data_IF_753020174877
#
_entry.id   IF_753020174877
#
_cell.length_a   1.000
_cell.length_b   1.000
_cell.length_c   1.000
_cell.angle_alpha   90.00
_cell.angle_beta   90.00
_cell.angle_gamma   90.00
#
_symmetry.space_group_name_H-M   'P 1'
#
loop_
_entity.id
_entity.type
_entity.pdbx_description
1 polymer ?
#
# COMPACT_ATOMS: atom_id res chain seq x y z
N UNK A 1 -10.47 -19.23 19.99
CA UNK A 1 -10.04 -17.97 19.41
C UNK A 1 -10.60 -16.84 19.25
N UNK A 2 -10.65 -15.95 19.57
CA UNK A 2 -11.31 -14.67 19.24
C UNK A 2 -10.91 -14.09 17.92
N UNK A 3 -11.49 -13.82 17.57
CA UNK A 3 -10.97 -12.94 15.82
C UNK A 3 -10.61 -11.55 16.39
N UNK A 4 -8.98 -11.20 16.11
CA UNK A 4 -9.13 -9.79 16.20
C UNK A 4 -9.29 -9.19 15.25
N UNK A 5 -10.46 -8.55 15.42
CA UNK A 5 -10.95 -7.53 14.25
C UNK A 5 -9.34 -7.04 13.89
N UNK A 6 -8.93 -6.68 12.63
CA UNK A 6 -7.98 -5.46 12.41
C UNK A 6 -9.05 -4.09 12.80
N UNK A 7 -7.92 -3.24 12.87
CA UNK A 7 -8.54 -1.97 13.43
C UNK A 7 -8.03 -1.17 12.02
N UNK A 8 -10.01 -0.34 11.51
CA UNK A 8 -9.60 -0.21 10.71
C UNK A 8 -9.25 1.64 10.75
N UNK A 9 -8.55 1.77 9.78
CA UNK A 9 -7.72 3.67 9.49
C UNK A 9 -9.30 4.17 9.35
N UNK A 10 -9.68 4.95 9.72
CA UNK A 10 -10.48 6.00 9.55
C UNK A 10 -9.84 7.27 8.91
N UNK A 11 -9.07 7.89 9.19
CA UNK A 11 -8.00 9.32 8.77
C UNK A 11 -6.91 9.31 8.58
N UNK A 12 -5.74 9.76 7.78
CA UNK A 12 -4.55 9.50 7.80
C UNK A 12 -4.40 11.54 7.06
N UNK A 13 -3.09 12.12 8.34
CA UNK A 13 -3.04 13.46 7.68
C UNK A 13 -1.41 13.09 7.35
N UNK A 14 -1.46 13.59 6.33
CA UNK A 14 0.40 13.74 5.85
C UNK A 14 0.81 15.71 5.48
N UNK A 15 2.13 15.54 6.42
CA UNK A 15 2.51 17.05 6.09
C UNK A 15 3.68 16.75 5.67
N UNK A 16 4.17 17.99 4.83
CA UNK A 16 5.44 18.22 4.42
C UNK A 16 6.73 17.27 4.02
N UNK A 17 5.79 16.25 2.94
CA UNK A 17 6.47 15.19 2.11
C UNK A 17 6.28 15.50 0.61
N UNK A 18 7.25 15.48 -0.22
CA UNK A 18 7.19 16.11 -1.38
C UNK A 18 6.75 17.24 -2.14
N UNK A 19 5.63 16.33 -2.60
CA UNK A 19 4.51 17.66 -2.83
C UNK A 19 3.03 17.92 -2.38
N UNK A 20 3.19 16.96 -1.56
CA UNK A 20 2.24 17.77 -0.28
C UNK A 20 2.55 17.97 0.51
N UNK A 21 2.03 19.39 0.90
CA UNK A 21 1.97 20.12 2.02
C UNK A 21 1.46 20.09 3.58
N UNK A 22 -0.50 19.92 3.07
CA UNK A 22 -1.14 19.33 4.00
C UNK A 22 -2.32 18.32 3.22
N UNK A 23 -2.11 17.56 3.85
CA UNK A 23 -3.47 16.64 2.93
C UNK A 23 -3.76 15.21 4.22
N UNK A 24 -5.15 15.60 4.12
CA UNK A 24 -5.67 14.81 4.72
C UNK A 24 -7.18 13.28 3.70
N UNK A 25 -6.61 12.17 4.12
CA UNK A 25 -7.30 11.07 3.62
C UNK A 25 -8.36 10.80 4.84
N UNK A 26 -9.71 10.97 4.71
CA UNK A 26 -10.99 9.95 5.12
C UNK A 26 -10.82 8.75 4.18
N UNK A 27 -10.48 7.63 4.65
CA UNK A 27 -10.53 6.17 4.29
C UNK A 27 -11.74 5.27 4.61
N UNK A 28 -12.49 5.03 3.55
CA UNK A 28 -13.07 3.71 3.72
C UNK A 28 -12.03 2.10 4.05
N UNK A 29 -13.28 1.08 3.81
CA UNK A 29 -11.86 -0.18 3.68
C UNK A 29 -11.35 -0.53 2.39
N UNK A 30 -12.21 0.49 0.94
CA UNK A 30 -11.49 0.19 0.00
C UNK A 30 -11.89 1.46 -0.55
N UNK A 31 -10.45 2.21 -1.08
CA UNK A 31 -10.30 3.50 -1.20
C UNK A 31 -9.16 3.54 -2.99
N UNK A 32 -9.86 4.11 -3.75
CA UNK A 32 -9.37 4.30 -4.91
C UNK A 32 -8.96 5.40 -5.12
N UNK A 33 -7.71 6.23 -5.62
CA UNK A 33 -7.18 7.27 -6.18
C UNK A 33 -6.89 7.50 -7.38
N UNK A 34 -8.06 8.86 -8.45
CA UNK A 34 -7.18 8.34 -9.66
C UNK A 34 -6.81 10.23 -10.14
N UNK A 35 -6.33 10.58 -11.01
CA UNK A 35 -5.73 11.44 -11.53
C UNK A 35 -4.58 11.08 -12.59
N UNK A 36 -4.47 13.04 -12.76
CA UNK A 36 -3.22 12.78 -14.00
C UNK A 36 -1.62 12.54 -13.04
N UNK A 37 -0.44 12.18 -14.50
CA UNK A 37 0.51 11.74 -13.76
C UNK A 37 1.02 12.61 -13.26
N UNK A 38 1.91 12.81 -12.32
CA UNK A 38 2.44 13.34 -11.38
C UNK A 38 2.13 14.44 -10.65
N UNK A 39 0.38 14.43 -10.20
CA UNK A 39 -0.31 14.43 -9.45
C UNK A 39 -0.16 14.59 -8.38
N UNK A 40 0.66 13.02 -7.45
CA UNK A 40 1.24 13.01 -6.29
C UNK A 40 0.65 11.89 -5.65
N UNK A 41 -0.30 11.29 -6.22
CA UNK A 41 -0.76 9.77 -6.44
C UNK A 41 0.03 8.59 -5.37
N UNK A 42 1.22 8.20 -6.23
CA UNK A 42 2.45 7.63 -5.09
C UNK A 42 3.54 8.20 -4.05
N UNK A 43 2.87 9.58 -3.94
CA UNK A 43 3.85 10.44 -2.88
C UNK A 43 3.08 10.15 -1.89
N UNK A 44 1.73 10.15 -1.80
CA UNK A 44 0.95 9.76 -1.00
C UNK A 44 0.69 8.33 0.01
N UNK A 45 0.99 7.47 -0.92
CA UNK A 45 1.46 5.81 -1.15
C UNK A 45 2.78 5.45 0.17
N UNK A 46 3.83 6.31 -0.53
CA UNK A 46 4.90 6.43 -0.01
C UNK A 46 5.27 7.16 1.28
N UNK A 47 4.51 7.99 1.29
CA UNK A 47 4.80 9.11 3.21
C UNK A 47 3.67 7.94 3.75
N UNK A 48 2.28 6.99 3.33
CA UNK A 48 2.20 6.60 4.41
C UNK A 48 3.39 5.01 4.80
N UNK A 49 4.00 5.22 4.13
CA UNK A 49 4.63 3.83 4.31
C UNK A 49 6.42 3.98 4.94
N UNK A 50 6.78 5.26 4.51
CA UNK A 50 7.88 5.90 5.29
C UNK A 50 7.19 5.96 6.79
N UNK A 51 6.11 6.76 6.69
CA UNK A 51 5.58 6.48 8.29
C UNK A 51 5.52 5.45 9.24
N UNK A 52 4.91 4.03 8.18
CA UNK A 52 4.91 2.46 8.98
C UNK A 52 6.67 2.39 9.46
N UNK A 53 7.48 2.86 8.38
CA UNK A 53 8.80 2.12 8.75
C UNK A 53 9.61 3.16 9.69
N UNK A 54 9.47 4.38 9.62
CA UNK A 54 9.64 5.23 10.91
C UNK A 54 9.56 4.81 12.08
N UNK A 55 8.24 4.71 12.68
CA UNK A 55 7.79 4.52 14.28
C UNK A 55 8.35 2.79 14.02
N UNK A 56 8.63 1.97 13.12
CA UNK A 56 9.60 0.78 13.36
C UNK A 56 10.97 1.03 13.28
N UNK A 57 11.28 1.82 13.46
CA UNK A 57 12.71 2.34 13.21
C UNK A 57 13.88 2.08 12.46
N UNK A 58 12.95 1.29 11.00
CA UNK A 58 13.51 0.95 10.18
C UNK A 58 13.25 1.72 8.56
N UNK A 59 13.51 2.94 8.62
CA UNK A 59 13.49 4.23 7.63
C UNK A 59 14.54 4.68 7.08
N UNK A 60 15.64 3.56 7.02
CA UNK A 60 16.86 3.88 6.49
C UNK A 60 17.08 3.78 4.94
N UNK A 61 17.91 4.38 4.26
CA UNK A 61 18.12 4.58 2.84
C UNK A 61 17.57 3.36 1.90
N UNK A 62 17.97 2.45 2.15
CA UNK A 62 19.03 1.31 1.56
C UNK A 62 16.67 0.77 2.35
N UNK A 63 16.41 0.27 2.87
CA UNK A 63 15.25 -0.04 3.25
C UNK A 63 13.70 0.67 2.43
N UNK A 64 13.87 2.34 2.45
CA UNK A 64 13.09 2.96 1.94
C UNK A 64 13.42 2.06 0.58
N UNK A 65 14.46 2.42 -0.42
CA UNK A 65 14.04 1.68 -1.41
C UNK A 65 13.78 0.21 -1.78
N UNK A 66 13.71 -0.44 -0.93
CA UNK A 66 13.40 -2.10 -1.02
C UNK A 66 11.54 -2.16 -0.63
N UNK A 67 11.24 -1.52 0.13
CA UNK A 67 9.72 -0.77 0.43
C UNK A 67 9.41 -0.15 -0.87
N UNK A 68 10.09 -0.04 -2.31
CA UNK A 68 9.33 0.81 -3.35
C UNK A 68 9.21 2.23 -3.01
N UNK A 69 10.03 2.50 -1.92
CA UNK A 69 9.45 4.57 -1.44
C UNK A 69 10.93 5.08 -2.60
N UNK A 70 10.55 5.52 -3.73
CA UNK A 70 11.62 6.81 -4.40
C UNK A 70 12.52 7.38 -3.49
N UNK A 71 13.87 6.88 -3.41
CA UNK A 71 14.71 7.46 -2.40
C UNK A 71 15.48 8.59 -3.29
N UNK A 72 15.73 9.78 -2.81
CA UNK A 72 16.36 11.10 -3.63
C UNK A 72 16.93 11.91 -2.18
N UNK A 73 17.75 12.75 -2.33
CA UNK A 73 18.33 13.63 -1.35
C UNK A 73 17.23 14.09 -0.47
N UNK A 74 17.47 13.90 1.04
CA UNK A 74 16.77 14.30 1.84
C UNK A 74 15.83 15.30 2.03
N UNK A 75 16.61 16.55 1.15
CA UNK A 75 15.77 17.79 0.67
C UNK A 75 14.83 17.86 -0.21
N UNK A 76 14.84 16.62 -1.04
CA UNK A 76 13.47 16.42 -1.88
C UNK A 76 13.02 15.35 -1.69
N UNK A 77 12.57 14.54 -0.18
CA UNK A 77 11.78 13.63 -0.04
C UNK A 77 11.23 15.10 1.54
N UNK A 78 11.42 16.05 1.98
CA UNK A 78 10.38 17.36 2.12
C UNK A 78 9.82 17.74 1.37
N UNK A 79 8.82 18.76 1.62
CA UNK A 79 8.05 19.90 0.80
C UNK A 79 9.28 20.70 0.51
N UNK A 80 9.48 21.26 -0.39
CA UNK A 80 10.64 21.98 -1.48
C UNK A 80 9.95 23.06 -2.34
N UNK A 81 8.85 23.11 -2.24
CA UNK A 81 7.78 24.60 -3.08
C UNK A 81 8.45 25.50 -2.68
N UNK A 82 8.28 26.66 -3.93
CA UNK A 82 8.96 28.27 -3.30
C UNK A 82 7.68 29.02 -2.30
N UNK A 83 6.74 28.42 -2.68
CA UNK A 83 5.36 29.36 -1.62
C UNK A 83 5.05 28.33 -0.18
N UNK A 84 6.22 27.61 0.13
CA UNK A 84 6.05 27.32 1.48
C UNK A 84 6.91 28.04 2.18
N UNK A 85 5.99 28.78 3.55
CA UNK A 85 6.55 29.67 4.56
C UNK A 85 7.53 29.03 5.23
N UNK A 86 8.94 29.82 5.24
CA UNK A 86 10.12 29.47 5.84
C UNK A 86 9.90 29.12 7.19
N UNK A 87 9.01 28.61 7.79
CA UNK A 87 8.53 28.32 9.35
C UNK A 87 7.82 26.95 9.03
N UNK A 88 8.06 26.44 7.73
CA UNK A 88 7.62 24.88 8.32
C UNK A 88 8.47 23.87 8.57
N UNK A 89 7.92 23.39 9.26
CA UNK A 89 8.79 21.99 9.99
C UNK A 89 9.65 21.18 9.14
N UNK A 90 10.77 21.08 9.46
CA UNK A 90 11.45 20.33 8.86
C UNK A 90 11.37 18.93 8.71
N UNK A 91 10.29 18.66 9.28
CA UNK A 91 10.34 17.09 9.85
C UNK A 91 8.70 17.04 8.80
N UNK A 92 8.76 15.71 8.21
CA UNK A 92 7.83 15.15 7.57
C UNK A 92 6.73 14.25 8.87
N UNK A 93 5.24 14.68 8.71
CA UNK A 93 4.22 14.48 9.90
C UNK A 93 3.31 13.92 9.40
N UNK A 94 2.69 12.88 9.90
CA UNK A 94 1.59 11.75 9.61
C UNK A 94 0.95 11.78 11.33
N UNK A 95 -0.35 11.85 10.51
CA UNK A 95 -1.41 11.58 11.86
C UNK A 95 -1.90 10.89 11.41
N UNK A 96 -2.48 9.80 12.08
CA UNK A 96 -3.20 8.28 11.57
C UNK A 96 -4.67 8.45 12.91
N UNK A 97 -5.61 7.95 12.47
CA UNK A 97 -6.57 7.64 13.28
C UNK A 97 -7.34 6.67 12.87
N UNK A 98 -7.92 5.71 13.97
CA UNK A 98 -9.11 4.34 13.37
C UNK A 98 -9.97 4.06 14.57
N UNK A 99 -10.77 3.36 14.07
CA UNK A 99 -11.78 2.44 15.07
C UNK A 99 -12.90 3.82 16.00
N UNK A 100 -12.84 4.92 15.58
CA UNK A 100 -13.24 6.22 16.51
C UNK A 100 -12.60 6.65 17.51
N UNK A 101 -10.95 6.26 17.27
CA UNK A 101 -9.70 6.24 18.83
C UNK A 101 -8.98 7.38 18.12
N UNK A 102 -8.77 8.65 18.15
CA UNK A 102 -7.68 9.50 17.92
C UNK A 102 -6.78 8.44 18.52
N UNK A 103 -6.28 8.29 17.20
CA UNK A 103 -4.38 7.75 18.05
C UNK A 103 -3.91 8.60 17.36
N UNK A 104 -3.41 9.43 19.09
CA UNK A 104 -2.78 10.45 20.02
C UNK A 104 -1.19 10.40 19.26
N UNK A 105 -0.74 9.71 18.97
CA UNK A 105 0.98 9.43 17.84
C UNK A 105 0.72 9.85 16.76
N UNK A 106 0.75 11.43 16.34
CA UNK A 106 1.81 11.75 15.62
C UNK A 106 3.15 11.35 15.15
N UNK A 107 3.15 10.97 13.99
CA UNK A 107 4.54 10.51 13.64
C UNK A 107 5.48 11.81 12.99
N UNK A 108 6.44 12.07 13.66
CA UNK A 108 7.33 13.18 13.30
C UNK A 108 8.76 12.45 12.76
N UNK A 109 8.89 12.44 11.51
CA UNK A 109 10.36 11.92 10.82
C UNK A 109 11.07 13.20 10.51
N UNK A 110 12.62 12.94 11.17
CA UNK A 110 13.37 13.98 10.80
C UNK A 110 14.49 13.14 10.18
N UNK A 111 15.69 13.81 9.61
CA UNK A 111 16.57 12.97 8.83
C UNK A 111 17.96 13.50 9.83
N UNK A 112 18.60 12.07 9.88
CA UNK A 112 19.96 12.04 10.55
C UNK A 112 20.98 11.90 9.64
N UNK A 113 21.74 13.00 9.11
CA UNK A 113 22.79 12.32 8.25
C UNK A 113 23.88 11.27 8.83
N UNK A 114 24.17 11.41 10.31
CA UNK A 114 25.16 10.78 11.03
C UNK A 114 24.31 9.38 10.80
N UNK A 115 23.39 8.70 10.65
CA UNK A 115 22.52 7.24 10.62
C UNK A 115 22.58 7.33 9.02
N UNK A 116 21.98 8.47 8.10
CA UNK A 116 21.79 8.14 7.09
C UNK A 116 20.11 7.84 6.88
N UNK A 117 19.40 8.31 7.93
CA UNK A 117 18.40 7.54 8.39
C UNK A 117 16.98 8.79 8.87
N UNK A 118 16.25 8.16 8.43
CA UNK A 118 14.97 9.14 8.67
C UNK A 118 14.49 8.46 10.30
N UNK A 119 14.38 9.20 11.08
CA UNK A 119 14.23 8.88 12.83
C UNK A 119 12.64 9.57 13.45
N UNK A 120 11.76 8.42 13.90
CA UNK A 120 10.49 9.39 14.14
C UNK A 120 11.02 9.84 16.01
N UNK A 121 10.84 11.34 15.80
CA UNK A 121 11.20 12.19 16.69
C UNK A 121 9.90 12.74 18.00
N UNK A 122 9.19 11.67 17.43
CA UNK A 122 7.19 12.56 18.19
C UNK A 122 7.76 13.30 20.19
N UNK A 123 7.72 14.10 19.79
CA UNK A 123 8.07 15.20 20.79
C UNK A 123 6.69 14.92 21.84
N UNK A 124 5.73 14.31 21.67
CA UNK A 124 4.85 13.52 23.04
C UNK A 124 5.62 12.00 23.66
N UNK A 125 5.59 12.00 22.62
CA UNK A 125 6.64 10.77 23.04
C UNK A 125 8.01 10.68 23.58
N UNK A 126 8.67 11.77 23.28
CA UNK A 126 9.74 12.00 23.22
C UNK A 126 9.41 12.63 24.81
N UNK A 127 8.64 13.59 25.00
CA UNK A 127 8.25 13.51 26.43
C UNK A 127 8.35 12.82 27.21
N UNK A 128 7.06 11.52 27.25
CA UNK A 128 7.01 10.74 28.29
C UNK A 128 7.96 10.14 28.27
N UNK A 129 8.99 9.68 27.31
CA UNK A 129 10.21 8.87 27.68
C UNK A 129 11.18 9.59 28.51
N UNK A 130 11.41 10.67 27.96
CA UNK A 130 12.28 12.19 29.00
C UNK A 130 11.66 11.79 30.47
N UNK A 131 10.41 12.20 30.83
CA UNK A 131 10.38 12.09 32.37
C UNK A 131 10.33 10.61 33.10
N UNK A 132 10.33 9.66 32.44
CA UNK A 132 10.56 8.35 32.66
C UNK A 132 12.51 7.96 32.70
N UNK A 133 12.98 8.23 31.93
CA UNK A 133 14.64 8.74 31.98
C UNK A 133 15.01 9.55 32.99
N UNK A 134 14.32 10.26 33.35
CA UNK A 134 14.74 11.12 34.53
C UNK A 134 14.14 10.49 35.72
N UNK A 135 13.14 9.95 36.33
CA UNK A 135 12.65 9.29 37.30
C UNK A 135 13.24 8.05 37.57
N UNK A 136 14.40 7.39 36.13
CA UNK A 136 14.99 6.23 36.74
C UNK A 136 16.31 7.05 37.18
N UNK A 137 16.79 7.84 36.49
CA UNK A 137 18.23 8.25 36.61
C UNK A 137 18.36 9.55 37.77
N UNK A 138 17.54 10.35 38.41
CA UNK A 138 17.66 11.17 38.36
C UNK A 138 17.56 12.58 37.77
N UNK A 139 17.05 13.78 38.21
CA UNK A 139 17.29 15.20 37.82
C UNK A 139 18.42 15.85 37.60
N UNK A 140 19.76 15.26 37.63
CA UNK A 140 20.95 15.82 37.12
C UNK A 140 21.11 15.68 35.93
N UNK A 141 20.18 14.88 35.34
CA UNK A 141 20.49 14.66 33.63
C UNK A 141 19.72 15.79 32.97
N UNK A 142 19.70 16.59 33.01
CA UNK A 142 19.52 17.67 31.87
C UNK A 142 19.41 17.34 30.61
N UNK A 143 20.40 16.66 30.27
CA UNK A 143 20.63 16.10 28.60
C UNK A 143 19.24 15.29 27.99
N UNK A 144 19.97 15.00 26.81
CA UNK A 144 19.14 14.19 26.17
C UNK A 144 18.90 13.16 26.26
N UNK A 145 18.37 12.49 25.96
CA UNK A 145 17.62 10.79 26.41
C UNK A 145 19.23 10.32 25.15
N UNK A 146 19.71 9.42 25.97
CA UNK A 146 20.83 8.90 25.18
C UNK A 146 20.09 7.87 24.40
N UNK A 147 20.15 7.98 22.90
CA UNK A 147 19.51 7.10 21.61
C UNK A 147 19.16 5.95 21.99
N UNK A 148 20.13 4.88 22.28
CA UNK A 148 19.74 3.55 23.12
C UNK A 148 18.80 3.35 24.05
N UNK A 149 18.75 4.05 25.04
CA UNK A 149 18.00 4.49 25.84
C UNK A 149 16.28 4.77 25.86
N UNK A 150 16.58 5.91 24.85
CA UNK A 150 15.40 6.03 24.40
C UNK A 150 14.66 5.22 23.05
N UNK A 151 15.43 4.78 22.54
CA UNK A 151 14.73 3.24 21.71
C UNK A 151 14.37 2.19 22.70
N UNK A 152 15.12 2.03 24.19
CA UNK A 152 14.73 0.60 24.98
C UNK A 152 13.26 1.32 25.80
N UNK A 153 13.09 2.39 26.12
CA UNK A 153 11.71 3.33 26.73
C UNK A 153 11.03 3.26 26.00
N UNK A 154 10.67 3.54 24.42
CA UNK A 154 9.82 3.53 23.99
C UNK A 154 9.07 1.83 23.22
N UNK A 155 10.34 1.59 23.15
CA UNK A 155 9.81 -0.13 22.68
C UNK A 155 8.51 -0.41 24.28
N UNK A 156 9.26 -0.22 25.05
CA UNK A 156 8.54 -0.66 26.61
C UNK A 156 7.19 0.68 26.72
N UNK A 157 6.94 1.42 26.74
CA UNK A 157 6.22 2.62 27.37
C UNK A 157 4.99 2.80 26.37
N UNK A 158 5.57 2.83 24.69
CA UNK A 158 4.47 2.75 23.61
C UNK A 158 4.11 2.21 23.16
N UNK A 159 2.97 1.80 22.98
CA UNK A 159 1.83 1.08 22.47
C UNK A 159 2.14 1.20 20.54
N UNK A 160 2.63 0.29 20.13
CA UNK A 160 2.82 0.85 18.21
C UNK A 160 1.53 0.45 18.10
N UNK A 161 1.43 1.53 16.46
CA UNK A 161 0.49 1.30 15.76
C UNK A 161 0.15 0.25 15.04
N UNK A 162 -1.31 0.00 14.99
CA UNK A 162 -1.52 -1.37 13.79
C UNK A 162 -0.95 -1.42 12.67
N UNK A 163 -1.01 0.22 11.72
CA UNK A 163 -0.51 -0.07 10.27
C UNK A 163 1.08 -0.02 9.82
N UNK A 164 1.68 -0.22 10.92
CA UNK A 164 3.32 -0.45 10.79
C UNK A 164 3.54 -1.67 10.19
N UNK A 165 2.62 -2.52 9.42
CA UNK A 165 2.75 -3.57 8.41
C UNK A 165 2.12 -3.16 7.06
N UNK A 166 2.06 -1.62 6.66
CA UNK A 166 1.47 -0.95 5.80
C UNK A 166 2.65 -1.06 4.45
N UNK A 167 2.10 -1.35 3.63
CA UNK A 167 3.00 -1.91 2.50
C UNK A 167 2.42 -1.37 1.36
N UNK A 168 2.78 -0.39 -0.12
CA UNK A 168 2.63 -0.12 -1.23
C UNK A 168 3.11 -1.59 -2.11
N UNK A 169 2.20 -2.29 -2.57
CA UNK A 169 2.70 -2.68 -3.76
C UNK A 169 2.61 -2.27 -4.97
N UNK A 170 3.79 -2.93 -5.88
CA UNK A 170 3.82 -2.29 -7.26
C UNK A 170 4.72 -3.45 -8.08
N UNK A 171 3.30 -4.32 -8.11
CA UNK A 171 4.25 -5.94 -8.54
C UNK A 171 4.92 -5.72 -10.37
N UNK A 172 5.86 -5.97 -10.45
CA UNK A 172 6.28 -5.97 -11.64
C UNK A 172 6.37 -7.39 -12.07
N UNK A 173 6.25 -7.79 -13.64
CA UNK A 173 6.44 -9.04 -14.43
C UNK A 173 7.81 -10.16 -14.35
N UNK A 174 8.33 -8.92 -14.74
CA UNK A 174 9.99 -9.56 -15.07
C UNK A 174 10.35 -10.11 -13.40
N UNK A 175 10.36 -9.62 -12.54
CA UNK A 175 10.95 -10.22 -10.82
C UNK A 175 9.37 -10.75 -10.96
N UNK A 176 8.26 -11.22 -10.97
CA UNK A 176 7.53 -12.05 -10.44
C UNK A 176 7.47 -13.32 -11.40
N UNK A 177 8.51 -13.19 -12.84
CA UNK A 177 8.90 -14.88 -12.89
C UNK A 177 10.54 -15.20 -12.87
N UNK A 178 11.46 -14.40 -12.45
CA UNK A 178 12.97 -14.51 -11.64
C UNK A 178 11.81 -15.11 -10.63
N UNK A 179 13.03 -16.88 -10.22
CA UNK A 179 13.28 -16.96 -9.03
C UNK A 179 13.55 -16.44 -8.01
N UNK A 180 13.45 -15.94 -7.33
CA UNK A 180 14.41 -15.20 -6.13
C UNK A 180 14.76 -15.97 -5.07
N UNK A 181 15.82 -16.32 -5.01
CA UNK A 181 15.87 -16.71 -3.34
C UNK A 181 16.11 -16.24 -1.70
N UNK A 182 15.61 -15.17 -2.11
CA UNK A 182 15.75 -14.21 -0.61
C UNK A 182 14.37 -13.24 -0.81
N UNK A 183 13.37 -13.28 0.07
CA UNK A 183 12.47 -12.00 -0.23
C UNK A 183 12.94 -11.14 1.28
N UNK A 184 13.38 -10.07 0.94
CA UNK A 184 13.58 -8.36 1.81
C UNK A 184 12.12 -8.49 2.44
N UNK A 185 10.82 -8.40 2.02
CA UNK A 185 9.70 -8.23 2.02
C UNK A 185 8.86 -8.89 2.30
N UNK A 186 8.45 -9.78 3.13
CA UNK A 186 8.23 -10.85 3.35
C UNK A 186 6.47 -11.02 3.63
N UNK A 187 5.58 -11.38 2.83
CA UNK A 187 5.36 -12.58 2.22
C UNK A 187 5.73 -12.58 0.28
N UNK A 188 4.90 -11.63 -0.05
CA UNK A 188 5.12 -11.38 -1.20
C UNK A 188 6.72 -10.60 -1.90
N UNK A 189 7.06 -9.92 -1.09
CA UNK A 189 7.68 -8.74 -1.97
C UNK A 189 6.91 -7.39 -2.51
N UNK A 190 7.16 -6.18 -2.24
CA UNK A 190 6.64 -5.06 -2.96
C UNK A 190 6.45 -5.21 -4.70
N UNK A 191 7.03 -5.94 -5.05
CA UNK A 191 7.27 -6.07 -6.43
C UNK A 191 6.94 -7.58 -7.38
N UNK A 192 6.54 -8.11 -6.49
CA UNK A 192 6.01 -9.79 -6.34
C UNK A 192 7.24 -11.14 -6.31
N UNK A 193 8.23 -10.60 -6.04
CA UNK A 193 9.38 -11.59 -5.67
C UNK A 193 9.02 -12.55 -5.58
N UNK A 194 8.42 -12.72 -3.95
CA UNK A 194 8.12 -13.77 -3.30
C UNK A 194 6.85 -14.74 -3.88
N UNK A 195 5.94 -14.34 -4.96
CA UNK A 195 4.76 -14.73 -5.16
C UNK A 195 4.58 -16.51 -5.09
N UNK A 196 5.50 -16.83 -5.71
CA UNK A 196 5.73 -18.57 -5.81
C UNK A 196 6.39 -19.27 -5.15
N UNK A 197 7.05 -18.51 -4.13
CA UNK A 197 7.63 -19.30 -2.66
C UNK A 197 6.49 -19.31 -2.23
N UNK A 198 5.98 -18.16 -1.83
CA UNK A 198 4.93 -18.00 -1.07
C UNK A 198 3.57 -19.25 -1.27
N UNK A 199 3.18 -19.24 -2.23
CA UNK A 199 2.21 -20.51 -2.78
C UNK A 199 2.70 -21.53 -2.55
N UNK A 200 4.12 -21.98 -2.82
CA UNK A 200 4.53 -23.32 -2.38
C UNK A 200 4.58 -23.75 -1.08
N UNK A 201 4.99 -23.01 -0.28
CA UNK A 201 4.80 -22.91 1.30
C UNK A 201 3.17 -22.87 1.66
N UNK A 202 2.38 -22.51 1.19
CA UNK A 202 1.01 -22.34 1.68
C UNK A 202 -0.02 -23.66 0.39
N UNK A 203 0.56 -24.34 0.17
CA UNK A 203 0.17 -25.56 -0.60
C UNK A 203 -0.93 -26.12 0.47
N UNK A 204 -0.36 -26.35 1.67
CA UNK A 204 -1.65 -26.96 2.44
C UNK A 204 -2.41 -26.12 2.62
N UNK A 205 -2.47 -24.46 2.92
CA UNK A 205 -3.74 -24.06 3.19
C UNK A 205 -4.92 -23.71 2.11
N UNK A 206 -4.90 -24.53 1.53
CA UNK A 206 -6.27 -24.50 0.65
C UNK A 206 -6.36 -23.26 0.22
N UNK A 207 -5.35 -22.70 -0.32
CA UNK A 207 -5.41 -20.99 -0.91
C UNK A 207 -5.37 -21.05 -2.53
N UNK A 208 -5.35 -22.47 -3.16
CA UNK A 208 -5.50 -22.99 -4.59
C UNK A 208 -6.96 -22.78 -4.86
N UNK A 209 -7.75 -23.55 -4.38
CA UNK A 209 -9.37 -23.68 -5.05
C UNK A 209 -9.89 -21.85 -5.06
N UNK A 210 -9.46 -20.65 -3.70
CA UNK A 210 -10.23 -19.56 -3.76
C UNK A 210 -9.37 -18.86 -5.37
N UNK A 211 -8.21 -18.80 -5.24
CA UNK A 211 -7.52 -18.21 -6.59
C UNK A 211 -7.88 -19.13 -7.79
N UNK A 212 -7.87 -20.34 -7.91
CA UNK A 212 -8.69 -21.16 -8.99
C UNK A 212 -9.88 -20.31 -9.19
N UNK A 213 -10.87 -19.90 -8.47
CA UNK A 213 -11.98 -19.60 -8.69
C UNK A 213 -11.91 -18.31 -9.16
N UNK A 214 -10.94 -17.34 -8.61
CA UNK A 214 -10.57 -15.72 -9.06
C UNK A 214 -10.16 -15.86 -10.40
N UNK A 215 -8.95 -16.85 -10.99
CA UNK A 215 -8.67 -16.76 -11.88
C UNK A 215 -9.73 -17.32 -13.46
N UNK A 216 -10.45 -17.62 -13.09
CA UNK A 216 -11.49 -17.85 -14.08
C UNK A 216 -12.23 -16.59 -14.92
N UNK A 217 -12.03 -15.48 -14.33
CA UNK A 217 -12.26 -14.06 -15.04
C UNK A 217 -11.16 -14.36 -16.70
N UNK A 218 -10.42 -14.97 -16.62
CA UNK A 218 -9.48 -14.99 -17.64
C UNK A 218 -10.35 -16.62 -18.16
N UNK A 219 -10.95 -16.17 -19.39
CA UNK A 219 -11.45 -16.94 -20.63
C UNK A 219 -10.70 -17.99 -21.18
N UNK A 220 -9.32 -18.22 -21.24
CA UNK A 220 -8.32 -19.52 -21.27
C UNK A 220 -8.38 -20.24 -19.69
N UNK A 221 -8.49 -19.34 -19.11
CA UNK A 221 -7.58 -20.69 -17.96
C UNK A 221 -8.43 -21.84 -17.69
N UNK A 222 -8.09 -22.52 -17.26
CA UNK A 222 -8.56 -23.83 -16.42
C UNK A 222 -8.24 -24.01 -15.12
N UNK A 223 -6.92 -24.18 -14.97
CA UNK A 223 -6.31 -24.64 -13.12
C UNK A 223 -5.23 -24.27 -13.07
N UNK A 224 -5.03 -23.94 -11.90
CA UNK A 224 -3.60 -23.80 -11.65
C UNK A 224 -3.29 -24.31 -10.13
N UNK A 225 -1.73 -25.31 -10.12
CA UNK A 225 -1.79 -26.18 -8.88
C UNK A 225 -0.23 -26.14 -8.48
N UNK A 226 -0.26 -26.30 -7.49
CA UNK A 226 1.82 -26.18 -7.21
C UNK A 226 2.51 -27.78 -7.89
N UNK A 227 3.77 -27.25 -8.34
CA UNK A 227 4.57 -28.35 -8.70
C UNK A 227 4.83 -29.89 -8.09
N UNK A 228 4.40 -30.88 -8.31
CA UNK A 228 4.19 -31.90 -7.26
C UNK A 228 5.55 -32.32 -6.62
N UNK A 229 6.76 -31.82 -7.50
CA UNK A 229 8.24 -31.93 -7.14
C UNK A 229 8.58 -31.00 -5.60
N UNK A 230 8.40 -31.62 -4.87
CA UNK A 230 8.79 -30.99 -3.24
C UNK A 230 10.10 -30.99 -3.07
N UNK A 231 10.76 -31.78 -3.56
CA UNK A 231 12.00 -31.94 -3.49
C UNK A 231 12.89 -30.52 -4.42
N UNK A 232 12.63 -29.96 -5.55
CA UNK A 232 12.90 -28.73 -6.41
C UNK A 232 13.53 -27.88 -5.60
N UNK A 233 14.34 -27.17 -5.94
CA UNK A 233 14.75 -25.84 -5.47
C UNK A 233 13.50 -25.02 -6.54
N UNK A 234 12.86 -25.77 -7.63
CA UNK A 234 11.92 -24.64 -7.96
C UNK A 234 10.74 -24.65 -7.56
N UNK A 235 10.15 -23.32 -7.68
CA UNK A 235 8.86 -22.69 -7.14
C UNK A 235 7.72 -22.77 -8.72
N UNK A 236 7.97 -23.67 -8.77
CA UNK A 236 7.20 -23.71 -10.59
C UNK A 236 5.55 -24.03 -9.71
N UNK A 237 5.03 -23.53 -11.11
CA UNK A 237 3.56 -23.96 -10.73
C UNK A 237 3.21 -24.67 -12.37
N UNK A 238 1.94 -25.29 -12.27
CA UNK A 238 1.82 -25.95 -13.29
C UNK A 238 0.00 -25.33 -13.74
N UNK A 239 0.04 -24.61 -14.56
CA UNK A 239 -1.32 -23.49 -15.19
C UNK A 239 -1.94 -24.45 -16.53
N UNK A 240 -3.06 -24.90 -16.31
CA UNK A 240 -3.45 -25.33 -17.37
C UNK A 240 -4.36 -24.75 -18.32
N UNK A 241 -4.62 -24.42 -19.92
CA UNK A 241 -5.18 -23.63 -20.60
C UNK A 241 -6.28 -24.57 -21.04
N UNK A 242 -7.43 -24.37 -21.19
CA UNK A 242 -8.99 -25.00 -21.94
C UNK A 242 -8.22 -25.77 -23.17
N UNK A 243 -7.50 -24.77 -23.94
CA UNK A 243 -7.40 -25.01 -25.31
C UNK A 243 -6.30 -25.73 -25.13
N UNK A 244 -5.30 -25.78 -24.44
CA UNK A 244 -3.82 -26.91 -24.45
C UNK A 244 -4.01 -28.00 -25.13
N UNK A 245 -3.41 -28.81 -26.25
CA UNK A 245 -2.97 -30.44 -26.77
C UNK A 245 -2.76 -30.89 -25.45
N UNK A 246 -3.74 -31.88 -25.82
CA UNK A 246 -4.43 -33.23 -24.62
C UNK A 246 -2.45 -33.62 -24.31
N UNK A 247 -1.44 -33.75 -25.09
CA UNK A 247 -0.14 -33.83 -25.16
C UNK A 247 0.44 -32.90 -23.90
N UNK A 248 0.40 -31.92 -24.24
CA UNK A 248 0.75 -30.98 -22.90
C UNK A 248 0.27 -30.67 -21.70
N UNK A 249 -0.12 -31.23 -20.77
CA UNK A 249 -0.79 -31.28 -20.04
C UNK A 249 -0.55 -29.78 -18.90
N UNK A 250 0.41 -29.00 -19.02
CA UNK A 250 0.72 -27.66 -18.14
C UNK A 250 1.53 -26.94 -18.94
N UNK A 251 1.73 -25.74 -18.44
CA UNK A 251 3.03 -24.95 -18.74
C UNK A 251 3.41 -24.50 -17.26
N UNK A 252 4.63 -23.54 -17.14
CA UNK A 252 5.13 -22.77 -15.72
C UNK A 252 4.60 -21.23 -16.00
N UNK A 253 5.28 -20.38 -15.06
CA UNK A 253 4.83 -19.09 -14.73
C UNK A 253 5.64 -18.69 -15.90
N UNK A 254 6.87 -19.16 -16.35
CA UNK A 254 8.01 -18.20 -17.67
C UNK A 254 6.91 -18.38 -18.52
N UNK A 255 6.10 -19.04 -18.87
CA UNK A 255 5.50 -19.65 -20.12
C UNK A 255 4.00 -18.70 -20.44
N UNK A 256 3.51 -18.31 -19.00
CA UNK A 256 2.16 -17.23 -19.06
C UNK A 256 2.37 -16.12 -19.70
N UNK A 257 1.08 -15.53 -19.75
CA UNK A 257 0.94 -14.07 -19.88
C UNK A 257 1.18 -13.61 -18.63
N UNK A 258 1.26 -11.92 -18.93
CA UNK A 258 1.83 -10.74 -17.94
C UNK A 258 0.11 -10.78 -17.21
N UNK A 259 -1.06 -10.45 -17.99
CA UNK A 259 -2.42 -10.59 -16.91
C UNK A 259 -2.77 -11.69 -16.18
N UNK A 260 -2.22 -12.74 -16.18
CA UNK A 260 -2.21 -13.94 -15.35
C UNK A 260 -1.68 -13.82 -14.26
N UNK A 261 -0.33 -13.43 -14.41
CA UNK A 261 0.86 -13.09 -13.59
C UNK A 261 0.44 -11.97 -12.32
N UNK A 262 -0.08 -10.77 -12.97
CA UNK A 262 -1.03 -9.94 -12.36
C UNK A 262 -2.38 -9.90 -11.55
N UNK A 263 -2.96 -11.17 -11.94
CA UNK A 263 -4.07 -11.76 -11.89
C UNK A 263 -4.03 -12.33 -10.24
N UNK A 264 -2.81 -13.61 -10.40
CA UNK A 264 -2.66 -14.36 -9.73
C UNK A 264 -1.96 -13.20 -8.04
N UNK A 265 -0.84 -12.43 -8.58
CA UNK A 265 -0.80 -11.97 -7.27
C UNK A 265 -1.77 -11.76 -6.44
N UNK A 266 -2.92 -10.49 -7.25
CA UNK A 266 -3.95 -9.99 -6.64
C UNK A 266 -4.81 -10.56 -5.50
N UNK A 267 -4.98 -12.00 -6.45
CA UNK A 267 -5.73 -12.99 -5.50
C UNK A 267 -5.27 -13.31 -4.83
N UNK A 268 -3.57 -13.76 -4.46
CA UNK A 268 -2.98 -13.94 -3.47
C UNK A 268 -3.16 -12.95 -2.35
N UNK A 269 -2.24 -11.55 -2.89
CA UNK A 269 -2.67 -10.58 -1.75
C UNK A 269 -3.70 -10.41 -0.96
N UNK A 270 -5.01 -10.29 -1.60
CA UNK A 270 -6.30 -9.97 -1.47
C UNK A 270 -7.02 -11.15 -0.35
N UNK A 271 -6.37 -12.48 -0.71
CA UNK A 271 -7.19 -13.88 -0.17
C UNK A 271 -6.37 -14.71 1.06
N UNK A 272 -4.81 -13.89 1.08
CA UNK A 272 -3.80 -14.15 2.25
C UNK A 272 -4.11 -13.97 3.69
N UNK A 273 -3.92 -14.47 4.53
CA UNK A 273 -3.79 -14.12 5.98
C UNK A 273 -2.23 -13.50 6.22
N UNK A 274 -1.46 -14.13 5.70
CA UNK A 274 0.16 -13.28 6.23
C UNK A 274 0.22 -12.45 5.57
N UNK A 275 -0.40 -11.82 4.21
CA UNK A 275 -0.37 -10.32 3.89
C UNK A 275 -1.07 -9.44 4.68
N UNK A 276 -0.63 -7.69 4.37
CA UNK A 276 -0.84 -7.15 6.01
C UNK A 276 -2.48 -6.98 5.38
N UNK A 277 -3.19 -6.35 6.59
CA UNK A 277 -4.68 -6.01 6.25
C UNK A 277 -4.72 -4.93 6.26
N UNK A 278 -3.74 -3.51 5.94
CA UNK A 278 -3.89 -2.14 5.75
C UNK A 278 -2.90 -2.42 4.42
N UNK A 279 -2.74 -2.07 3.24
CA UNK A 279 -1.55 -2.26 1.87
C UNK A 279 -2.86 -0.83 0.99
N UNK A 280 -1.64 -0.85 0.22
CA UNK A 280 -2.23 -0.09 -1.13
C UNK A 280 -1.40 -1.21 -2.54
N UNK A 281 -2.27 -0.57 -3.20
CA UNK A 281 -1.40 -1.11 -4.65
C UNK A 281 -1.51 0.11 -5.42
N UNK A 282 -0.20 0.26 -6.12
CA UNK A 282 -0.16 1.53 -7.30
C UNK A 282 -0.33 0.88 -8.96
N UNK A 283 -1.20 1.51 -9.45
CA UNK A 283 -1.38 0.93 -10.72
C UNK A 283 -2.34 -0.46 -11.12
N UNK A 284 -3.21 -0.55 -10.27
CA UNK A 284 -3.93 -2.06 -10.27
C UNK A 284 -4.31 -2.17 -11.67
N UNK A 285 -4.51 -1.77 -12.62
CA UNK A 285 -4.98 -2.00 -13.60
C UNK A 285 -4.22 -2.48 -14.45
N UNK A 286 -2.62 -2.83 -13.98
CA UNK A 286 -1.70 -2.96 -15.08
C UNK A 286 -2.13 -4.30 -15.89
N UNK A 287 -1.75 -4.29 -17.24
CA UNK A 287 -1.61 -5.23 -18.16
C UNK A 287 -3.39 -5.67 -18.10
N UNK A 288 -4.23 -5.61 -17.74
CA UNK A 288 -5.78 -5.64 -18.04
C UNK A 288 -6.23 -5.17 -18.93
N UNK A 289 -7.64 -5.57 -19.49
CA UNK A 289 -7.87 -4.59 -20.84
C UNK A 289 -9.42 -4.43 -19.43
N UNK A 290 -10.20 -3.57 -20.18
CA UNK A 290 -11.38 -2.50 -19.29
C UNK A 290 -12.18 -3.66 -18.86
N UNK A 291 -12.72 -5.02 -19.74
CA UNK A 291 -13.43 -6.04 -18.90
C UNK A 291 -13.15 -6.61 -17.37
N UNK A 292 -12.01 -6.90 -17.64
CA UNK A 292 -11.14 -7.50 -16.73
C UNK A 292 -10.58 -6.39 -15.15
N UNK A 293 -10.26 -5.02 -15.55
CA UNK A 293 -10.65 -4.08 -14.97
C UNK A 293 -11.85 -3.86 -13.57
N UNK A 294 -12.94 -3.69 -14.36
CA UNK A 294 -14.24 -4.06 -13.96
C UNK A 294 -14.47 -5.14 -12.64
N UNK A 295 -14.57 -6.39 -13.32
CA UNK A 295 -14.83 -7.59 -12.85
C UNK A 295 -13.63 -7.93 -11.49
N UNK A 296 -12.44 -7.26 -11.95
CA UNK A 296 -11.52 -8.01 -10.89
C UNK A 296 -11.84 -6.51 -9.53
N UNK A 297 -11.82 -5.29 -9.96
CA UNK A 297 -12.12 -4.19 -8.62
C UNK A 297 -14.01 -4.55 -8.06
N UNK A 298 -15.09 -5.34 -8.54
CA UNK A 298 -16.05 -5.91 -8.11
C UNK A 298 -15.45 -7.03 -7.04
N UNK A 299 -14.81 -8.38 -7.89
CA UNK A 299 -14.36 -9.20 -6.73
C UNK A 299 -13.74 -8.65 -5.59
N UNK A 300 -12.46 -7.82 -5.49
CA UNK A 300 -11.59 -7.23 -5.01
C UNK A 300 -12.29 -6.66 -3.89
N UNK A 301 -13.49 -5.66 -4.20
CA UNK A 301 -13.86 -5.43 -2.74
C UNK A 301 -15.33 -6.70 -2.10
N UNK A 302 -15.42 -7.09 -2.60
CA UNK A 302 -16.39 -8.15 -2.11
C UNK A 302 -15.03 -9.02 -1.11
N UNK A 303 -14.36 -9.03 -1.38
CA UNK A 303 -12.71 -10.11 -0.72
C UNK A 303 -12.65 -9.50 0.68
N UNK A 304 -12.10 -8.01 -0.14
CA UNK A 304 -11.79 -6.95 0.93
C UNK A 304 -12.58 -7.02 2.38
N UNK A 305 -13.94 -7.29 2.50
CA UNK A 305 -14.77 -7.05 3.73
C UNK A 305 -14.79 -8.51 4.01
N UNK A 306 -14.73 -9.68 3.26
CA UNK A 306 -14.55 -10.93 3.33
C UNK A 306 -13.69 -11.35 4.17
N UNK A 307 -12.41 -10.71 4.47
CA UNK A 307 -10.58 -10.96 4.96
C UNK A 307 -10.53 -9.88 5.58
N UNK A 308 -10.90 -9.10 5.97
CA UNK A 308 -10.85 -8.00 6.71
C UNK A 308 -9.20 -6.95 6.08
N UNK A 309 -9.36 -6.96 5.23
CA UNK A 309 -8.51 -5.83 4.38
C UNK A 309 -9.22 -4.67 4.33
N UNK A 310 -8.36 -3.64 4.18
CA UNK A 310 -8.26 -2.23 4.05
C UNK A 310 -7.51 -1.47 3.23
N UNK A 311 -7.48 -0.96 1.77
CA UNK A 311 -6.90 -0.72 0.54
C UNK A 311 -7.04 0.62 0.18
N UNK A 312 -5.65 1.09 -0.51
CA UNK A 312 -5.64 2.09 -0.95
C UNK A 312 -4.92 2.11 -2.29
N UNK A 313 -5.96 2.02 -3.48
CA UNK A 313 -5.77 1.86 -4.98
C UNK A 313 -5.33 2.83 -5.84
N UNK A 314 -4.32 2.91 -6.69
CA UNK A 314 -4.23 3.83 -7.41
C UNK A 314 -4.16 3.26 -8.87
N UNK A 315 -5.13 4.20 -9.92
CA UNK A 315 -5.42 3.91 -11.16
C UNK A 315 -5.09 4.88 -12.23
N UNK A 316 -4.98 4.54 -13.59
CA UNK A 316 -5.15 5.28 -14.78
C UNK A 316 -6.19 4.87 -15.71
N UNK A 317 -6.81 3.61 -15.43
CA UNK A 317 -7.97 3.14 -16.12
C UNK A 317 -9.21 3.54 -15.41
N UNK A 318 -10.11 4.23 -16.23
CA UNK A 318 -11.28 4.25 -15.75
C UNK A 318 -12.45 3.19 -15.54
N UNK A 319 -12.34 2.03 -16.04
CA UNK A 319 -12.72 0.90 -16.32
C UNK A 319 -12.94 0.12 -14.88
N UNK A 320 -11.57 0.58 -13.61
CA UNK A 320 -11.08 0.01 -12.90
C UNK A 320 -12.40 0.90 -11.84
N UNK A 321 -13.07 2.02 -11.96
CA UNK A 321 -14.11 2.62 -10.93
C UNK A 321 -15.39 2.20 -11.39
N UNK A 322 -15.61 1.38 -12.45
CA UNK A 322 -17.57 0.96 -12.93
C UNK A 322 -17.33 -0.82 -12.24
N UNK A 323 -16.24 -1.01 -11.02
CA UNK A 323 -16.04 -1.95 -10.43
C UNK A 323 -16.83 -1.33 -9.11
N UNK A 324 -16.54 -0.03 -8.52
CA UNK A 324 -17.03 0.97 -7.13
C UNK A 324 -18.61 0.88 -6.90
N UNK A 325 -19.05 0.74 -5.61
CA UNK A 325 -20.40 1.08 -5.71
C UNK A 325 -20.49 2.19 -4.77
N UNK A 326 -20.58 3.48 -4.98
CA UNK A 326 -20.35 4.96 -4.35
C UNK A 326 -21.35 5.06 -3.17
N UNK A 327 -22.56 4.11 -3.42
CA UNK A 327 -23.45 4.51 -2.32
C UNK A 327 -23.24 3.50 -1.59
N UNK A 328 -22.26 2.48 -0.90
CA UNK A 328 -22.05 2.08 -0.34
C UNK A 328 -20.44 2.84 0.70
N UNK A 329 -20.48 3.57 1.82
CA UNK A 329 -19.67 4.24 2.47
C UNK A 329 -18.34 3.86 2.58
N UNK A 330 -18.35 2.22 2.67
CA UNK A 330 -16.93 1.74 2.64
C UNK A 330 -15.75 1.95 1.63
N UNK A 331 -16.34 2.33 0.38
CA UNK A 331 -16.34 2.30 -0.70
C UNK A 331 -16.05 3.92 -1.30
N UNK A 332 -14.55 4.35 -1.32
CA UNK A 332 -14.33 5.63 -1.86
C UNK A 332 -13.63 5.62 -2.78
N UNK A 333 -13.99 6.86 -3.51
CA UNK A 333 -13.04 7.22 -4.41
C UNK A 333 -12.90 8.92 -4.72
N UNK A 334 -11.16 9.04 -4.56
CA UNK A 334 -10.67 10.20 -4.58
C UNK A 334 -10.09 10.48 -5.89
N UNK A 335 -9.95 12.46 -6.31
CA UNK A 335 -9.34 12.98 -7.45
C UNK A 335 -8.02 13.33 -6.50
N UNK A 336 -6.85 13.23 -6.93
CA UNK A 336 -5.96 13.71 -6.89
C UNK A 336 -5.24 14.93 -8.07
N UNK A 337 -5.61 15.88 -7.56
CA UNK A 337 -4.36 17.11 -8.51
C UNK A 337 -3.09 18.28 -8.08
N UNK A 338 -3.12 18.54 -9.19
CA UNK A 338 -1.91 19.76 -8.01
C UNK A 338 -2.72 21.25 -8.38
N UNK A 339 -2.77 21.72 -7.33
CA UNK A 339 -3.10 22.91 -7.51
C UNK A 339 -2.10 24.39 -8.10
N UNK A 340 -2.56 25.72 -8.15
CA UNK A 340 -1.84 26.36 -8.90
C UNK A 340 0.10 26.94 -8.45
N UNK A 341 0.15 26.38 -7.14
CA UNK A 341 1.38 26.19 -6.51
C UNK A 341 2.07 24.71 -6.82
N UNK A 342 1.36 23.98 -6.86
CA UNK A 342 1.87 22.30 -7.05
C UNK A 342 1.96 21.80 -6.38
N UNK A 343 1.11 22.10 -5.32
CA UNK A 343 0.78 20.86 -4.07
C UNK A 343 0.11 19.90 -4.77
N UNK A 344 0.24 18.89 -3.86
CA UNK A 344 -0.68 17.86 -3.91
C UNK A 344 -2.15 17.95 -3.34
N UNK A 345 -3.43 17.70 -3.77
CA UNK A 345 -4.17 18.28 -3.34
C UNK A 345 -5.03 16.60 -3.39
N UNK A 346 -6.49 16.16 -2.70
CA UNK A 346 -6.83 15.53 -2.73
C UNK A 346 -8.57 15.46 -2.40
N UNK A 347 -9.19 15.08 -3.21
CA UNK A 347 -10.67 15.28 -3.06
C UNK A 347 -11.79 14.08 -3.13
N UNK A 348 -12.55 13.84 -2.18
CA UNK A 348 -13.50 12.59 -2.14
C UNK A 348 -14.38 13.08 -3.44
N UNK A 349 -14.82 11.90 -4.10
CA UNK A 349 -16.11 12.46 -4.91
C UNK A 349 -17.20 11.45 -4.73
N UNK A 350 -18.30 12.23 -4.16
CA UNK A 350 -19.33 11.73 -3.01
C UNK A 350 -20.31 10.83 -4.14
N UNK A 351 -21.09 9.75 -3.80
CA UNK A 351 -22.17 9.31 -4.45
C UNK A 351 -23.65 10.52 -4.93
N UNK A 352 -24.03 10.29 -5.84
CA UNK A 352 -25.72 11.69 -6.18
C UNK A 352 -26.30 10.04 -7.14
N UNK A 353 -27.19 10.22 -6.44
CA UNK A 353 -28.72 9.31 -7.17
C UNK A 353 -29.28 9.60 -8.64
N UNK A 354 -29.10 11.12 -8.72
CA UNK A 354 -29.29 11.67 -10.04
C UNK A 354 -28.06 11.37 -11.05
N UNK A 355 -27.02 11.03 -10.62
CA UNK A 355 -26.06 10.52 -11.87
C UNK A 355 -26.60 8.68 -12.74
N UNK A 356 -26.90 9.52 -14.78
CA UNK A 356 -27.27 8.42 -14.66
C UNK A 356 -26.21 7.43 -15.84
N UNK A 357 -24.85 8.53 -15.30
CA UNK A 357 -23.45 7.94 -16.38
C UNK A 357 -22.68 6.94 -15.53
N UNK A 358 -21.86 6.10 -15.85
CA UNK A 358 -21.33 5.30 -14.90
C UNK A 358 -19.65 6.03 -14.69
N UNK A 359 -19.15 5.60 -13.84
CA UNK A 359 -17.74 6.21 -13.29
C UNK A 359 -16.80 6.58 -14.23
N UNK A 360 -16.52 5.71 -15.03
CA UNK A 360 -15.50 5.54 -16.26
C UNK A 360 -16.12 7.23 -17.55
N UNK A 361 -17.15 7.04 -17.72
CA UNK A 361 -17.96 7.79 -18.60
C UNK A 361 -18.18 9.39 -17.69
N UNK A 362 -18.29 9.59 -16.41
CA UNK A 362 -17.96 10.72 -15.73
C UNK A 362 -16.65 11.24 -15.44
N UNK A 363 -15.37 10.05 -15.38
CA UNK A 363 -13.78 10.68 -15.44
C UNK A 363 -13.49 11.39 -17.17
N UNK A 364 -13.97 9.92 -18.33
CA UNK A 364 -13.33 10.81 -19.26
C UNK A 364 -14.20 12.02 -19.83
N UNK A 365 -15.42 12.20 -19.07
CA UNK A 365 -15.87 13.15 -19.87
C UNK A 365 -15.76 14.62 -18.96
N UNK A 366 -14.67 14.52 -17.79
CA UNK A 366 -14.44 15.93 -17.15
C UNK A 366 -14.74 15.87 -15.63
N UNK A 367 -16.21 15.33 -15.97
CA UNK A 367 -16.86 16.03 -14.73
C UNK A 367 -16.64 15.43 -13.29
N UNK A 368 -15.95 14.60 -13.41
CA UNK A 368 -14.96 14.47 -11.71
C UNK A 368 -13.97 15.09 -11.89
N UNK A 369 -13.10 15.65 -12.65
CA UNK A 369 -11.93 16.35 -12.57
C UNK A 369 -10.96 15.24 -13.04
N UNK A 370 -9.66 15.23 -12.70
CA UNK A 370 -8.63 14.45 -13.08
C UNK A 370 -7.88 13.90 -14.24
N UNK A 371 -8.41 14.99 -15.52
CA UNK A 371 -8.07 15.23 -16.78
C UNK A 371 -6.88 15.87 -16.71
N UNK A 372 -6.17 15.89 -17.60
CA UNK A 372 -5.09 16.88 -17.89
C UNK A 372 -6.18 18.60 -18.42
N UNK A 373 -4.83 19.42 -18.10
CA UNK A 373 -6.03 20.88 -18.48
C UNK A 373 -5.83 21.03 -20.05
N UNK A 374 -5.26 20.11 -20.59
CA UNK A 374 -4.97 20.52 -22.35
C UNK A 374 -5.91 19.20 -22.99
N UNK A 375 -6.67 18.70 -22.41
CA UNK A 375 -7.30 17.68 -22.62
C UNK A 375 -8.81 17.91 -23.91
#
# INVERSE_FOLDING_TARGET
MQAKFSIMIDKIRIENYKSIVDLTLELGRFNVIIGTNGCGKSNILEAITMGALGVSDNADIGRLAKHGIRVTDSNLMVNAFEDTDDNMSEFIQLQVSGDNKPYDTGIALEYEEKWNKWVDINPKEYSIIKQHYIKEHGETTKEEVPYNEYHRLRKELIEKPTFLRFLTYSPNESVMREMVRSIDVYPLGVHGEGLFQYLKLTKTRNIFPIINEGLRMLDWFEDVSPADDLLSNEFDVNITDKYLKETLHSFDQRSTNEGFLYLLFYLTLFNSQDTPSFFAVDNIETSFNPGLCQNLTKYLVGVSGKKDKQVILTTHNPFVLDGLDLSDDEQRLFVCRRDIDGHTRIERVKYREDRKMSLSELWMSGLIGALPENF
#
